data_IF_952376583042
#
_entry.id   IF_952376583042
#
_cell.length_a   1.000
_cell.length_b   1.000
_cell.length_c   1.000
_cell.angle_alpha   90.00
_cell.angle_beta   90.00
_cell.angle_gamma   90.00
#
_symmetry.space_group_name_H-M   'P 1'
#
loop_
_entity.id
_entity.type
_entity.pdbx_description
1 polymer ?
#
# COMPACT_ATOMS: atom_id res chain seq x y z
N UNK A 1 -16.71 5.73 -2.74
CA UNK A 1 -16.63 5.00 -2.00
C UNK A 1 -16.56 5.22 -0.18
N UNK A 2 -15.47 5.54 0.05
CA UNK A 2 -15.07 6.75 1.52
C UNK A 2 -16.14 7.35 1.89
N UNK A 3 -16.61 8.30 1.04
CA UNK A 3 -17.67 9.28 1.27
C UNK A 3 -18.98 9.05 1.37
N UNK A 4 -19.30 7.69 1.11
CA UNK A 4 -20.40 7.05 0.82
C UNK A 4 -20.81 6.64 1.75
N UNK A 5 -19.94 5.60 2.48
CA UNK A 5 -19.77 4.54 3.53
C UNK A 5 -19.59 5.61 4.87
N UNK A 6 -18.98 6.69 5.05
CA UNK A 6 -18.99 7.85 5.95
C UNK A 6 -20.29 8.21 6.70
N UNK A 7 -20.76 8.33 5.32
CA UNK A 7 -22.39 9.10 5.29
C UNK A 7 -23.15 8.27 5.71
N UNK A 8 -23.49 6.67 5.20
CA UNK A 8 -24.29 5.80 5.68
C UNK A 8 -24.47 5.22 6.96
N UNK A 9 -23.00 5.03 7.58
CA UNK A 9 -22.63 4.85 8.59
C UNK A 9 -21.94 5.40 9.59
N UNK A 10 -22.78 6.71 10.54
CA UNK A 10 -21.71 7.88 10.75
C UNK A 10 -21.28 7.61 12.35
N UNK A 11 -22.54 6.27 12.78
CA UNK A 11 -22.33 5.71 14.58
C UNK A 11 -21.19 5.04 14.44
N UNK A 12 -21.16 4.22 13.14
CA UNK A 12 -19.98 3.22 12.64
C UNK A 12 -18.95 3.27 11.74
N UNK A 13 -18.63 4.39 11.39
CA UNK A 13 -17.53 4.96 10.58
C UNK A 13 -16.24 4.35 10.26
N UNK A 14 -15.23 4.18 11.89
CA UNK A 14 -14.59 3.48 11.71
C UNK A 14 -14.46 2.04 11.29
N UNK A 15 -15.37 1.44 11.43
CA UNK A 15 -15.87 -0.27 11.24
C UNK A 15 -16.28 0.05 9.55
N UNK A 16 -16.81 0.40 9.11
CA UNK A 16 -17.24 0.17 8.04
C UNK A 16 -16.00 0.54 6.96
N UNK A 17 -15.41 1.54 7.08
CA UNK A 17 -13.92 2.35 6.80
C UNK A 17 -12.76 1.14 6.73
N UNK A 18 -12.95 0.51 7.99
CA UNK A 18 -11.91 -0.98 8.35
C UNK A 18 -12.42 -2.25 7.42
N UNK A 19 -13.61 -2.86 7.31
CA UNK A 19 -14.00 -3.71 6.51
C UNK A 19 -13.76 -3.42 4.59
N UNK A 20 -14.26 -1.74 4.97
CA UNK A 20 -13.50 -1.82 3.16
C UNK A 20 -12.45 -1.79 3.01
N UNK A 21 -11.41 -1.45 3.75
CA UNK A 21 -10.31 -1.49 3.68
C UNK A 21 -9.31 -3.14 4.05
N UNK A 22 -10.07 -4.04 4.54
CA UNK A 22 -9.59 -5.11 4.84
C UNK A 22 -10.19 -6.23 3.10
N UNK A 23 -11.12 -5.64 2.88
CA UNK A 23 -11.74 -6.41 1.32
C UNK A 23 -10.37 -5.89 0.14
N UNK A 24 -10.12 -4.51 0.16
CA UNK A 24 -8.86 -4.64 -0.46
C UNK A 24 -7.52 -4.94 -0.04
N UNK A 25 -7.36 -5.19 0.88
CA UNK A 25 -6.11 -5.82 1.36
C UNK A 25 -6.32 -7.68 1.21
N UNK A 26 -7.35 -8.25 1.58
CA UNK A 26 -7.73 -9.56 1.29
C UNK A 26 -7.64 -9.99 -0.30
N UNK A 27 -8.02 -9.19 -1.36
CA UNK A 27 -7.87 -9.15 -2.96
C UNK A 27 -6.45 -8.81 -3.01
N UNK A 28 -5.49 -7.79 -2.62
CA UNK A 28 -4.20 -7.44 -3.18
C UNK A 28 -3.26 -8.71 -2.22
N UNK A 29 -4.04 -9.37 -1.67
CA UNK A 29 -3.03 -10.53 -0.55
C UNK A 29 -3.44 -12.08 -1.59
N UNK A 30 -5.19 -12.24 -1.99
CA UNK A 30 -4.91 -13.39 -2.85
C UNK A 30 -4.89 -13.19 -3.80
N UNK A 31 -4.70 -12.42 -4.86
CA UNK A 31 -4.60 -12.57 -6.24
C UNK A 31 -3.15 -12.61 -6.84
N UNK A 32 -2.22 -12.73 -5.84
CA UNK A 32 -0.57 -12.91 -6.61
C UNK A 32 -0.98 -14.46 -6.57
N UNK A 33 -1.28 -15.08 -5.93
CA UNK A 33 -1.57 -16.41 -5.28
C UNK A 33 -2.72 -17.16 -6.94
N UNK A 34 -3.64 -15.96 -6.99
CA UNK A 34 -4.38 -16.60 -8.37
C UNK A 34 -3.45 -16.81 -9.05
N UNK A 35 -2.86 -15.81 -9.50
CA UNK A 35 -2.61 -15.45 -10.63
C UNK A 35 -0.88 -16.62 -11.00
N UNK A 36 -0.62 -16.91 -9.39
CA UNK A 36 0.95 -17.89 -9.86
C UNK A 36 0.55 -18.82 -10.19
N UNK A 37 -0.64 -19.48 -9.87
CA UNK A 37 -1.39 -20.68 -10.08
C UNK A 37 -1.50 -20.71 -11.58
N UNK A 38 -2.40 -19.88 -11.79
CA UNK A 38 -2.75 -20.00 -13.44
C UNK A 38 -1.59 -19.41 -14.66
N UNK A 39 -0.67 -18.89 -14.24
CA UNK A 39 0.62 -18.66 -14.51
C UNK A 39 1.26 -20.55 -14.89
N UNK A 40 0.98 -20.83 -13.62
CA UNK A 40 1.87 -22.52 -13.73
C UNK A 40 1.47 -23.54 -14.64
N UNK A 41 -0.05 -22.89 -15.41
CA UNK A 41 -0.97 -23.99 -16.00
C UNK A 41 -1.34 -23.09 -17.71
N UNK A 42 -1.46 -21.86 -17.64
CA UNK A 42 -1.46 -21.18 -19.09
C UNK A 42 -0.42 -20.15 -19.79
N UNK A 43 -0.19 -19.68 -20.75
CA UNK A 43 0.04 -18.30 -21.14
C UNK A 43 -0.38 -17.36 -20.42
N UNK A 44 1.25 -16.14 -20.47
CA UNK A 44 0.68 -14.99 -19.75
C UNK A 44 -0.45 -14.06 -20.20
N UNK A 45 -0.51 -14.43 -21.99
CA UNK A 45 -1.44 -13.28 -22.23
C UNK A 45 -3.33 -14.04 -21.91
N UNK A 46 -3.36 -15.66 -21.63
CA UNK A 46 -4.34 -16.12 -21.41
C UNK A 46 -4.51 -15.57 -19.95
N UNK A 47 -3.51 -15.71 -19.45
CA UNK A 47 -3.26 -15.31 -17.74
C UNK A 47 -4.03 -14.07 -17.52
N UNK A 48 -3.35 -12.66 -17.99
CA UNK A 48 -3.98 -11.91 -18.69
C UNK A 48 -5.54 -11.69 -18.86
N UNK A 49 -5.86 -12.07 -19.85
CA UNK A 49 -7.43 -12.34 -20.19
C UNK A 49 -8.62 -13.11 -18.91
N UNK A 50 -8.22 -14.53 -18.67
CA UNK A 50 -9.01 -14.84 -17.53
C UNK A 50 -8.94 -13.98 -16.13
N UNK A 51 -7.76 -13.02 -16.09
CA UNK A 51 -7.83 -12.22 -14.75
C UNK A 51 -8.84 -11.09 -14.49
N UNK A 52 -9.15 -10.67 -15.96
CA UNK A 52 -10.42 -9.73 -16.18
C UNK A 52 -11.75 -10.20 -15.92
N UNK A 53 -12.09 -11.55 -16.05
CA UNK A 53 -13.35 -12.02 -15.59
C UNK A 53 -14.04 -11.50 -14.60
N UNK A 54 -12.93 -11.98 -13.07
CA UNK A 54 -13.64 -11.32 -11.82
C UNK A 54 -14.02 -9.82 -12.10
N UNK A 55 -12.84 -9.40 -12.33
CA UNK A 55 -13.40 -7.76 -12.67
C UNK A 55 -14.71 -7.19 -13.34
N UNK A 56 -15.19 -7.83 -14.23
CA UNK A 56 -16.48 -7.51 -15.56
C UNK A 56 -17.39 -8.18 -14.39
N UNK A 57 -17.40 -9.55 -13.67
CA UNK A 57 -18.43 -9.81 -12.86
C UNK A 57 -19.03 -9.08 -11.76
N UNK A 58 -17.77 -8.81 -11.01
CA UNK A 58 -17.86 -7.59 -10.00
C UNK A 58 -18.60 -6.30 -10.20
N UNK A 59 -17.63 -5.72 -11.49
CA UNK A 59 -18.33 -4.43 -12.17
C UNK A 59 -20.02 -4.47 -12.58
N UNK A 60 -20.54 -6.00 -12.97
CA UNK A 60 -21.88 -5.77 -13.53
C UNK A 60 -22.56 -6.56 -12.39
N UNK A 61 -21.89 -7.07 -11.03
CA UNK A 61 -22.80 -7.17 -9.78
C UNK A 61 -23.06 -5.69 -9.03
N UNK A 62 -22.03 -4.64 -8.86
CA UNK A 62 -21.97 -3.52 -8.59
C UNK A 62 -22.57 -2.57 -9.44
N UNK A 63 -22.96 -2.44 -10.35
CA UNK A 63 -23.94 -2.15 -11.50
C UNK A 63 -25.70 -2.52 -11.25
N UNK A 64 -25.63 -4.05 -11.25
CA UNK A 64 -26.98 -3.77 -10.75
C UNK A 64 -27.47 -3.72 -9.15
N UNK A 65 -27.11 -3.63 -8.46
CA UNK A 65 -27.22 -3.53 -6.80
C UNK A 65 -27.12 -1.63 -6.91
N UNK A 66 -26.18 -1.51 -7.54
CA UNK A 66 -26.39 0.63 -7.57
C UNK A 66 -27.26 0.57 -8.28
N UNK A 67 -27.83 0.31 -9.05
CA UNK A 67 -28.99 0.66 -10.46
C UNK A 67 -30.51 0.36 -9.40
N UNK A 68 -30.23 -0.70 -8.87
CA UNK A 68 -31.73 -0.49 -7.83
C UNK A 68 -31.94 0.12 -6.88
N UNK A 69 -30.44 1.47 -6.30
CA UNK A 69 -30.51 2.34 -5.55
C UNK A 69 -30.76 3.89 -5.73
N UNK A 70 -31.37 3.91 -6.72
CA UNK A 70 -31.08 5.44 -7.61
C UNK A 70 -31.80 6.31 -7.05
N UNK A 71 -32.50 6.28 -5.77
CA UNK A 71 -32.91 7.47 -5.11
C UNK A 71 -32.22 7.86 -3.91
N UNK A 72 -30.88 7.99 -4.13
CA UNK A 72 -30.17 8.64 -2.89
C UNK A 72 -29.50 10.11 -4.15
N UNK A 73 -30.74 11.22 -3.35
CA UNK A 73 -30.55 12.44 -4.07
C UNK A 73 -29.51 12.67 -3.61
N UNK A 74 -28.71 13.72 -4.30
CA UNK A 74 -27.25 14.41 -3.75
C UNK A 74 -27.91 14.89 -2.32
N UNK A 75 -27.67 14.94 -1.11
CA UNK A 75 -27.71 15.34 -0.77
C UNK A 75 -26.70 16.15 -0.55
N UNK A 76 -27.47 17.84 -0.38
CA UNK A 76 -26.49 18.46 -0.12
C UNK A 76 -24.82 18.69 0.67
N UNK A 77 -24.30 18.48 0.20
CA UNK A 77 -23.19 18.29 1.00
C UNK A 77 -22.22 19.80 0.17
N UNK A 78 -22.78 20.97 0.61
CA UNK A 78 -22.65 22.12 0.49
C UNK A 78 -22.20 22.59 1.76
N UNK A 79 -21.73 22.01 2.71
CA UNK A 79 -20.78 22.49 3.61
C UNK A 79 -19.81 23.19 2.92
N UNK A 80 -19.91 24.55 3.04
CA UNK A 80 -19.08 25.87 2.25
C UNK A 80 -17.97 25.59 2.91
N UNK A 81 -17.25 25.27 2.15
CA UNK A 81 -15.14 25.10 2.80
C UNK A 81 -14.94 26.53 2.50
N UNK A 82 -15.24 27.07 4.14
CA UNK A 82 -14.50 28.54 4.44
C UNK A 82 -13.50 28.63 4.41
N UNK A 83 -12.46 28.11 3.70
CA UNK A 83 -11.37 28.27 3.44
C UNK A 83 -10.63 27.86 2.05
N UNK A 84 -10.13 28.67 1.12
CA UNK A 84 -9.36 28.49 -0.10
C UNK A 84 -8.67 26.69 0.03
N UNK A 85 -8.80 26.15 -1.08
CA UNK A 85 -7.63 25.11 -1.07
C UNK A 85 -6.61 25.56 -0.88
N UNK A 86 -5.96 26.59 -1.73
CA UNK A 86 -4.54 27.06 -1.84
C UNK A 86 -4.10 26.87 -0.16
N UNK A 87 -4.96 28.05 0.55
CA UNK A 87 -4.47 28.47 1.34
C UNK A 87 -4.48 27.39 2.60
N UNK A 88 -5.45 26.71 2.70
CA UNK A 88 -4.87 25.60 3.53
C UNK A 88 -3.33 24.69 2.85
N UNK A 89 -3.33 24.56 1.62
CA UNK A 89 -2.20 23.80 1.11
C UNK A 89 -0.45 24.93 2.05
N UNK A 90 -1.20 26.39 1.86
CA UNK A 90 0.09 26.84 2.43
C UNK A 90 0.25 27.19 3.86
N UNK A 91 -0.17 26.49 4.46
CA UNK A 91 -0.58 26.71 6.20
C UNK A 91 0.43 25.22 5.87
N UNK A 92 -0.28 24.22 5.40
CA UNK A 92 0.43 22.57 5.67
C UNK A 92 2.11 22.35 5.01
N UNK A 93 2.24 23.28 4.15
CA UNK A 93 3.61 23.49 3.13
C UNK A 93 4.95 24.50 4.75
N UNK A 94 4.26 25.21 5.93
CA UNK A 94 5.25 26.03 6.37
C UNK A 94 4.71 24.79 8.15
N UNK A 95 4.54 23.73 8.19
CA UNK A 95 4.37 23.02 9.23
C UNK A 95 5.28 21.50 9.00
N UNK A 96 6.78 21.42 9.39
CA UNK A 96 8.04 21.18 9.26
C UNK A 96 7.62 19.88 9.72
N UNK A 97 7.05 19.33 10.36
CA UNK A 97 6.68 18.01 11.40
C UNK A 97 5.87 17.33 10.16
N UNK A 98 4.85 18.23 9.23
CA UNK A 98 4.01 17.28 8.46
C UNK A 98 5.06 17.37 6.94
N UNK A 99 5.67 18.02 6.55
CA UNK A 99 6.50 18.10 5.67
C UNK A 99 7.45 17.46 5.59
N UNK A 100 8.46 16.45 6.89
CA UNK A 100 9.02 15.63 7.25
C UNK A 100 8.00 14.66 7.36
N UNK A 101 7.32 14.38 7.81
CA UNK A 101 6.60 13.03 7.65
C UNK A 101 5.83 12.99 6.06
N UNK A 102 5.51 13.85 5.44
CA UNK A 102 5.02 13.34 3.80
C UNK A 102 6.16 13.17 3.22
N UNK A 103 7.34 13.27 3.33
CA UNK A 103 9.01 12.91 2.66
C UNK A 103 9.31 11.47 2.97
N UNK A 104 9.43 11.37 4.10
CA UNK A 104 9.37 10.11 4.90
C UNK A 104 8.30 9.07 4.33
N UNK A 105 7.17 9.53 4.14
CA UNK A 105 5.99 8.87 3.69
C UNK A 105 6.43 8.19 2.14
N UNK A 106 6.86 9.46 1.60
CA UNK A 106 7.35 9.27 -0.03
C UNK A 106 8.87 8.43 -0.37
N UNK A 107 9.32 8.67 0.58
CA UNK A 107 10.57 7.47 0.36
C UNK A 107 9.84 5.95 0.74
N UNK A 108 8.89 5.74 1.52
CA UNK A 108 8.61 4.47 2.26
C UNK A 108 8.02 3.70 0.90
N UNK A 109 6.87 4.89 0.38
CA UNK A 109 6.06 4.05 -0.95
C UNK A 109 7.19 4.00 -1.93
N UNK A 110 7.89 4.79 -2.20
CA UNK A 110 9.21 4.70 -2.91
C UNK A 110 9.84 3.26 -3.20
N UNK A 111 10.28 2.76 -2.06
CA UNK A 111 10.51 1.27 -1.59
C UNK A 111 9.79 0.61 -1.89
N UNK A 112 8.42 0.47 -1.57
CA UNK A 112 7.03 -0.65 -1.48
C UNK A 112 7.23 -0.70 -3.29
N UNK A 113 7.12 0.25 -3.99
CA UNK A 113 7.29 0.23 -5.30
C UNK A 113 8.17 -0.66 -5.97
N UNK A 114 9.30 -0.42 -5.40
CA UNK A 114 10.49 -0.83 -5.90
C UNK A 114 10.36 -2.65 -5.53
N UNK A 115 10.15 -3.15 -4.23
CA UNK A 115 9.73 -4.06 -3.90
C UNK A 115 8.85 -4.89 -4.78
N UNK A 116 7.69 -4.36 -5.00
CA UNK A 116 6.39 -4.87 -5.96
C UNK A 116 6.83 -5.21 -7.37
N UNK A 117 7.98 -4.65 -7.62
CA UNK A 117 8.19 -4.64 -9.22
C UNK A 117 10.01 -5.51 -9.02
N UNK A 118 10.74 -5.42 -8.34
CA UNK A 118 11.84 -6.24 -8.24
C UNK A 118 11.82 -7.94 -7.16
N UNK A 119 10.84 -8.21 -6.37
CA UNK A 119 10.76 -8.99 -5.77
C UNK A 119 10.05 -10.60 -6.60
N UNK A 120 9.57 -9.90 -7.58
CA UNK A 120 8.58 -10.85 -8.01
C UNK A 120 10.12 -11.41 -9.32
N UNK A 121 10.95 -10.09 -10.39
CA UNK A 121 11.77 -10.72 -11.01
C UNK A 121 12.74 -11.56 -10.17
N UNK A 122 13.41 -11.24 -8.51
CA UNK A 122 14.55 -11.76 -8.16
C UNK A 122 13.60 -13.21 -8.08
N UNK A 123 12.85 -13.62 -7.49
CA UNK A 123 12.45 -14.87 -7.26
C UNK A 123 12.33 -15.95 -8.75
N UNK A 124 12.48 -15.07 -9.46
CA UNK A 124 12.06 -15.72 -11.22
C UNK A 124 13.26 -16.03 -11.63
N UNK A 125 14.32 -14.79 -11.77
CA UNK A 125 15.57 -14.83 -12.95
C UNK A 125 16.44 -15.13 -11.47
N UNK A 126 16.92 -15.08 -10.67
CA UNK A 126 18.14 -15.29 -9.37
C UNK A 126 17.65 -16.67 -9.13
N UNK A 127 16.41 -16.43 -8.36
CA UNK A 127 16.08 -17.63 -7.81
C UNK A 127 15.30 -18.88 -8.09
N UNK A 128 15.35 -19.04 -9.45
CA UNK A 128 14.53 -19.49 -10.12
C UNK A 128 13.25 -20.08 -9.59
N UNK A 129 12.86 -19.51 -8.62
CA UNK A 129 11.47 -19.98 -8.54
C UNK A 129 10.20 -19.73 -9.61
N UNK A 130 9.59 -21.51 -9.92
CA UNK A 130 8.39 -21.29 -10.35
C UNK A 130 7.02 -20.33 -9.94
N UNK A 131 6.34 -19.61 -11.33
CA UNK A 131 5.37 -18.73 -11.07
C UNK A 131 4.23 -19.18 -9.96
N UNK A 132 4.27 -20.35 -9.49
CA UNK A 132 3.40 -20.61 -7.98
C UNK A 132 4.01 -20.12 -6.90
N UNK A 133 5.45 -20.70 -6.68
CA UNK A 133 6.13 -19.88 -5.65
C UNK A 133 6.46 -18.62 -5.19
N UNK A 134 6.47 -17.79 -6.36
CA UNK A 134 6.56 -16.50 -7.11
C UNK A 134 4.99 -15.83 -6.43
N UNK A 135 4.07 -16.27 -6.76
CA UNK A 135 2.54 -16.07 -6.22
C UNK A 135 2.90 -16.24 -4.64
N UNK A 136 3.02 -17.37 -4.46
CA UNK A 136 2.74 -17.51 -2.49
C UNK A 136 3.93 -16.83 -1.87
N UNK A 137 5.13 -16.19 -2.39
CA UNK A 137 6.19 -15.42 -1.74
C UNK A 137 5.16 -13.77 -1.65
N UNK A 138 4.78 -13.52 -2.92
CA UNK A 138 4.12 -12.46 -2.82
C UNK A 138 2.35 -12.19 -1.85
N UNK A 139 1.84 -13.18 -2.04
CA UNK A 139 0.39 -13.45 -0.98
C UNK A 139 0.88 -12.95 0.39
N UNK A 140 2.14 -14.03 0.76
CA UNK A 140 2.88 -13.87 2.05
C UNK A 140 3.04 -12.44 2.48
N UNK A 141 3.90 -11.87 1.77
CA UNK A 141 3.83 -10.06 1.50
C UNK A 141 2.54 -9.18 1.49
N UNK A 142 1.64 -9.53 1.37
CA UNK A 142 0.56 -9.26 1.24
C UNK A 142 -0.12 -9.41 2.88
N UNK A 143 -0.30 -10.39 2.67
CA UNK A 143 -0.60 -11.03 4.22
C UNK A 143 -0.32 -10.29 5.93
N UNK A 144 1.19 -10.77 5.59
CA UNK A 144 2.14 -9.85 6.22
C UNK A 144 1.48 -8.64 6.68
N UNK A 145 0.70 -7.81 5.44
CA UNK A 145 -0.02 -5.81 5.60
C UNK A 145 -1.24 -6.18 6.35
N UNK A 146 -2.02 -7.24 6.35
CA UNK A 146 -2.94 -7.47 6.45
C UNK A 146 -3.35 -7.83 8.27
N UNK A 147 -2.74 -8.81 9.01
CA UNK A 147 -1.85 -8.96 10.09
C UNK A 147 -1.23 -7.80 10.60
N UNK A 148 -0.66 -7.04 10.54
CA UNK A 148 0.08 -6.47 10.93
C UNK A 148 -0.64 -4.86 11.16
N UNK A 149 -1.19 -4.40 10.50
CA UNK A 149 -2.08 -3.29 10.33
C UNK A 149 -2.57 -2.80 11.67
N UNK A 150 -3.56 -3.83 12.65
CA UNK A 150 -4.31 -3.83 13.63
C UNK A 150 -3.59 -3.68 14.65
N UNK A 151 -2.50 -4.75 14.70
CA UNK A 151 -1.47 -4.58 15.55
C UNK A 151 -0.42 -3.10 15.59
N UNK A 152 0.26 -2.98 14.89
CA UNK A 152 0.37 -1.59 14.83
C UNK A 152 0.14 -0.30 15.25
N UNK A 153 -1.41 -0.51 14.40
CA UNK A 153 -2.44 0.51 14.97
C UNK A 153 -2.30 0.82 16.66
N UNK A 154 -2.51 -0.67 16.64
CA UNK A 154 -3.03 -0.38 18.53
C UNK A 154 -1.82 -0.54 19.61
N UNK A 155 -0.59 -1.04 18.98
CA UNK A 155 0.72 -0.39 19.54
C UNK A 155 0.73 0.92 19.49
N UNK A 156 0.40 1.80 18.19
CA UNK A 156 0.99 3.21 17.78
C UNK A 156 -0.25 3.98 18.65
N UNK A 157 -1.10 3.51 19.60
CA UNK A 157 -2.34 3.85 20.31
C UNK A 157 -1.58 4.14 21.71
N UNK A 158 -0.82 3.31 22.16
CA UNK A 158 -0.13 3.13 23.61
C UNK A 158 0.96 3.54 23.64
N UNK A 159 2.33 3.65 22.73
CA UNK A 159 3.60 3.95 23.07
C UNK A 159 3.91 5.14 22.34
N UNK A 160 2.58 5.77 21.05
CA UNK A 160 2.81 6.47 20.28
C UNK A 160 3.07 6.21 18.77
N UNK A 161 2.72 7.46 17.61
CA UNK A 161 2.73 7.18 16.87
C UNK A 161 4.83 6.72 16.28
N UNK A 162 5.27 7.85 16.86
CA UNK A 162 6.68 7.98 16.34
C UNK A 162 7.73 7.06 16.81
N UNK A 163 7.92 6.53 17.91
CA UNK A 163 8.42 4.75 17.73
C UNK A 163 8.36 4.08 16.90
N UNK A 164 6.57 3.96 16.51
CA UNK A 164 6.61 3.05 15.82
C UNK A 164 6.77 2.96 14.24
N UNK A 165 6.48 4.07 14.25
CA UNK A 165 6.74 4.52 12.69
C UNK A 165 8.63 4.79 12.31
N UNK A 166 8.94 4.90 13.13
CA UNK A 166 10.81 5.15 12.85
C UNK A 166 11.18 3.54 13.55
N UNK A 167 11.30 2.74 14.07
CA UNK A 167 10.98 1.45 14.46
C UNK A 167 10.70 0.77 13.34
N UNK A 168 9.41 0.50 12.63
CA UNK A 168 8.99 0.19 11.64
C UNK A 168 9.93 0.00 10.25
N UNK A 169 10.36 1.46 10.32
CA UNK A 169 11.09 1.70 8.81
C UNK A 169 12.18 1.12 9.26
N UNK A 170 13.44 1.98 10.35
CA UNK A 170 14.44 1.14 10.62
C UNK A 170 14.37 -0.53 10.32
N UNK A 171 13.69 -1.60 10.67
CA UNK A 171 13.31 -2.68 11.24
C UNK A 171 13.47 -2.98 9.09
N UNK A 172 12.06 -2.12 8.82
CA UNK A 172 12.52 -2.83 7.24
C UNK A 172 13.27 -2.38 6.20
N UNK A 173 14.27 -1.36 6.81
CA UNK A 173 15.78 -1.03 6.04
C UNK A 173 16.62 -2.04 6.41
N UNK A 174 16.64 -2.97 7.66
CA UNK A 174 17.13 -3.92 7.79
C UNK A 174 16.76 -5.03 7.51
N UNK A 175 15.41 -5.64 6.73
CA UNK A 175 15.03 -6.69 6.58
C UNK A 175 15.17 -6.70 4.98
N UNK A 176 15.00 -5.74 4.21
CA UNK A 176 15.84 -5.10 3.01
C UNK A 176 17.14 -5.53 2.35
N UNK A 177 17.97 -5.32 3.29
CA UNK A 177 19.55 -5.44 3.29
C UNK A 177 19.66 -6.68 3.30
N UNK A 178 19.05 -7.37 4.00
CA UNK A 178 18.96 -9.04 4.52
C UNK A 178 18.62 -9.54 3.25
N UNK A 179 17.68 -9.35 2.58
CA UNK A 179 17.15 -9.88 1.53
C UNK A 179 17.72 -9.66 0.24
N UNK A 180 18.77 -8.70 0.04
CA UNK A 180 19.97 -8.17 -0.76
C UNK A 180 21.00 -9.90 -0.47
N UNK A 181 20.84 -10.14 0.86
CA UNK A 181 22.13 -11.14 0.66
C UNK A 181 21.36 -12.50 1.09
N UNK A 182 20.30 -12.69 0.76
CA UNK A 182 19.64 -14.05 1.24
C UNK A 182 19.58 -14.74 -0.22
N UNK A 183 20.65 -15.52 0.08
CA UNK A 183 20.66 -16.49 -1.46
C UNK A 183 20.14 -18.08 -1.54
N UNK A 184 18.74 -18.11 -0.58
CA UNK A 184 17.69 -19.21 -0.54
C UNK A 184 16.72 -18.92 -0.98
N UNK A 185 15.69 -19.76 -1.27
CA UNK A 185 13.99 -18.95 -1.90
C UNK A 185 13.29 -19.50 -0.58
N UNK A 186 13.91 -20.18 0.44
CA UNK A 186 13.07 -19.94 1.52
C UNK A 186 13.09 -18.54 2.43
N UNK A 187 14.71 -18.53 2.71
CA UNK A 187 15.09 -17.56 3.70
C UNK A 187 14.65 -16.10 3.11
N UNK A 188 14.63 -16.08 1.49
CA UNK A 188 13.75 -15.03 0.85
C UNK A 188 12.18 -14.87 1.17
N UNK A 189 11.50 -16.18 0.83
CA UNK A 189 10.21 -15.92 0.90
C UNK A 189 9.61 -15.46 2.08
N UNK A 190 10.32 -16.39 3.32
CA UNK A 190 10.12 -15.29 4.82
C UNK A 190 10.50 -14.04 5.35
N UNK A 191 11.44 -13.66 4.43
CA UNK A 191 12.00 -12.24 4.53
C UNK A 191 10.98 -11.53 4.06
N UNK A 192 10.73 -11.57 2.86
CA UNK A 192 9.38 -10.92 2.41
C UNK A 192 8.06 -10.88 2.81
N UNK A 193 7.72 -12.21 3.68
CA UNK A 193 6.76 -11.92 4.16
C UNK A 193 6.72 -11.31 5.70
N UNK A 194 8.16 -11.79 6.55
CA UNK A 194 8.19 -10.62 7.45
C UNK A 194 8.50 -9.04 7.37
N UNK A 195 8.85 -8.67 5.66
CA UNK A 195 9.16 -7.46 5.48
C UNK A 195 7.45 -6.74 5.58
N UNK A 196 6.95 -7.82 4.60
CA UNK A 196 5.61 -7.20 4.14
C UNK A 196 4.59 -6.83 5.87
N UNK A 197 4.71 -7.72 6.83
CA UNK A 197 4.44 -7.68 8.58
C UNK A 197 5.06 -6.08 8.37
N UNK A 198 6.13 -5.86 8.63
CA UNK A 198 6.79 -4.42 8.88
C UNK A 198 6.00 -3.46 8.22
N UNK A 199 6.52 -3.39 7.09
CA UNK A 199 6.31 -2.05 6.02
C UNK A 199 5.11 -1.79 5.74
N UNK A 200 3.85 -2.71 5.26
CA UNK A 200 2.67 -2.48 5.75
C UNK A 200 1.90 -2.13 6.86
N UNK A 201 2.29 -2.67 8.02
CA UNK A 201 1.99 -2.10 9.20
C UNK A 201 2.20 -0.69 9.47
N UNK A 202 3.42 -0.23 9.16
CA UNK A 202 3.67 1.63 9.57
C UNK A 202 2.62 2.34 8.51
N UNK A 203 2.20 1.74 7.58
CA UNK A 203 1.50 2.55 6.92
C UNK A 203 -0.22 2.77 7.22
N UNK A 204 -1.22 2.61 8.08
CA UNK A 204 -2.03 3.69 8.70
C UNK A 204 -1.54 3.86 9.75
N UNK A 205 -0.29 3.64 10.47
CA UNK A 205 -0.02 4.57 11.73
C UNK A 205 0.62 6.29 10.98
N UNK A 206 1.64 6.05 9.61
CA UNK A 206 1.87 6.73 9.13
C UNK A 206 0.49 8.15 8.61
N UNK A 207 -0.06 7.49 8.28
CA UNK A 207 -1.47 8.61 7.97
C UNK A 207 -2.73 9.13 9.44
N UNK A 208 -2.56 7.76 10.32
CA UNK A 208 -2.84 8.82 11.70
C UNK A 208 -2.22 9.79 11.91
N UNK A 209 -1.02 9.67 11.98
CA UNK A 209 -0.28 10.39 12.09
C UNK A 209 -0.05 11.81 11.71
N UNK A 210 -0.34 11.83 10.58
CA UNK A 210 -0.74 13.27 9.67
C UNK A 210 -1.57 13.58 9.75
N UNK A 211 -3.01 13.16 10.45
CA UNK A 211 -4.43 13.56 10.94
C UNK A 211 -4.45 14.15 12.21
N UNK A 212 -3.68 13.36 13.11
CA UNK A 212 -3.03 14.04 14.59
C UNK A 212 -2.57 15.55 14.37
N UNK A 213 -1.17 15.77 13.26
CA UNK A 213 -0.88 17.33 13.19
C UNK A 213 -1.80 18.04 12.47
N UNK A 214 -3.07 17.48 12.16
CA UNK A 214 -3.50 18.58 11.64
C UNK A 214 -5.22 18.99 12.25
N UNK A 215 -6.17 19.55 11.76
CA UNK A 215 -7.05 19.71 12.21
C UNK A 215 -8.53 19.26 11.44
N UNK A 216 -9.27 18.97 12.49
CA UNK A 216 -10.05 17.55 11.38
C UNK A 216 -10.85 18.36 10.24
N UNK A 217 -10.81 19.44 10.63
CA UNK A 217 -11.70 20.17 9.02
C UNK A 217 -10.32 20.26 7.83
N UNK A 218 -9.50 20.33 8.15
CA UNK A 218 -8.20 19.56 6.82
C UNK A 218 -7.42 18.03 6.74
N UNK A 219 -8.33 17.12 7.20
CA UNK A 219 -7.94 15.97 7.05
C UNK A 219 -8.11 15.32 5.67
N UNK A 220 -8.55 15.26 4.75
CA UNK A 220 -8.80 15.23 3.34
C UNK A 220 -7.36 16.12 2.75
N UNK A 221 -7.23 16.98 2.68
CA UNK A 221 -6.08 17.62 2.10
C UNK A 221 -4.68 17.57 2.58
N UNK A 222 -4.67 16.74 3.99
CA UNK A 222 -3.58 16.41 4.61
C UNK A 222 -3.00 14.94 4.19
N UNK A 223 -4.34 13.93 4.03
CA UNK A 223 -4.61 12.79 3.43
C UNK A 223 -3.78 12.99 1.73
N UNK A 224 -4.59 14.04 1.03
CA UNK A 224 -3.52 14.35 -0.34
C UNK A 224 -2.75 14.84 -0.36
N UNK A 225 -2.35 15.12 0.61
CA UNK A 225 -0.56 15.82 0.25
C UNK A 225 0.10 14.72 0.53
N UNK A 226 -0.14 13.99 1.68
CA UNK A 226 0.86 12.52 1.75
C UNK A 226 0.61 11.82 0.78
N UNK A 227 -0.65 11.24 0.18
CA UNK A 227 -0.82 10.55 -1.30
C UNK A 227 0.11 11.20 -2.10
N UNK A 228 0.11 12.53 -2.63
CA UNK A 228 0.54 13.48 -3.67
C UNK A 228 2.50 13.27 -3.72
N UNK A 229 3.08 13.12 -2.30
CA UNK A 229 4.15 12.93 -1.71
C UNK A 229 4.62 11.30 -2.39
N UNK A 230 3.92 10.73 -1.99
CA UNK A 230 3.89 9.51 -2.00
C UNK A 230 4.25 8.64 -3.53
N UNK A 231 3.03 9.49 -4.53
CA UNK A 231 3.21 9.01 -5.69
C UNK A 231 4.45 9.68 -6.59
N UNK A 232 4.86 10.92 -6.08
CA UNK A 232 5.86 11.63 -6.87
C UNK A 232 7.20 10.70 -6.75
N UNK A 233 7.69 10.52 -5.40
CA UNK A 233 8.76 9.76 -5.49
C UNK A 233 8.96 8.39 -5.84
N UNK A 234 7.59 8.10 -5.91
CA UNK A 234 7.48 6.32 -6.70
C UNK A 234 7.87 6.71 -8.20
N UNK A 235 7.56 7.57 -8.90
CA UNK A 235 7.41 7.77 -10.44
C UNK A 235 8.74 7.32 -11.03
N UNK A 236 9.67 8.07 -9.88
CA UNK A 236 11.45 7.86 -10.50
C UNK A 236 11.65 5.68 -9.99
N UNK A 237 11.02 5.29 -9.55
CA UNK A 237 11.63 4.45 -8.92
C UNK A 237 11.85 3.25 -9.65
N UNK A 238 10.84 2.96 -10.40
CA UNK A 238 11.15 2.01 -11.59
C UNK A 238 12.39 2.07 -12.67
N UNK A 239 12.49 3.25 -13.22
CA UNK A 239 13.54 3.54 -13.74
C UNK A 239 14.90 3.40 -13.38
N UNK A 240 14.75 4.33 -11.87
CA UNK A 240 16.39 4.37 -11.20
C UNK A 240 16.95 2.71 -10.74
N UNK A 241 15.88 1.98 -10.42
CA UNK A 241 16.14 0.44 -10.06
C UNK A 241 15.59 0.18 -11.13
N UNK A 242 15.12 0.29 -12.14
CA UNK A 242 15.80 -0.47 -14.17
C UNK A 242 16.77 -0.52 -13.84
N UNK A 243 17.64 0.74 -14.21
CA UNK A 243 19.03 1.01 -14.65
C UNK A 243 19.71 0.40 -13.28
N UNK A 244 20.21 0.67 -12.27
CA UNK A 244 20.48 -0.18 -11.58
C UNK A 244 20.49 -1.24 -11.29
N UNK A 245 19.34 -2.30 -11.81
CA UNK A 245 19.44 -3.71 -12.33
C UNK A 245 19.90 -4.09 -13.60
N UNK A 246 20.20 -3.54 -14.53
CA UNK A 246 21.23 -3.67 -15.90
C UNK A 246 22.24 -3.42 -15.77
N UNK A 247 22.81 -2.46 -14.69
CA UNK A 247 24.78 -2.18 -14.76
C UNK A 247 24.95 -2.94 -13.26
N UNK A 248 24.10 -3.06 -12.77
CA UNK A 248 24.70 -3.41 -11.38
C UNK A 248 23.86 -5.15 -10.91
N UNK A 249 23.35 -5.67 -11.84
CA UNK A 249 22.39 -6.76 -11.54
C UNK A 249 21.39 -6.40 -10.16
N UNK A 250 20.62 -7.53 -10.29
CA UNK A 250 18.65 -7.09 -9.43
C UNK A 250 19.22 -7.17 -8.14
N UNK A 251 20.02 -7.93 -8.00
CA UNK A 251 20.32 -7.85 -6.20
C UNK A 251 20.83 -6.46 -5.84
N UNK A 252 21.40 -5.74 -6.49
CA UNK A 252 22.07 -4.26 -6.40
C UNK A 252 20.78 -3.64 -6.16
N UNK A 253 19.80 -3.42 -6.69
CA UNK A 253 18.19 -3.02 -6.28
C UNK A 253 18.08 -2.88 -4.84
N UNK A 254 18.01 -4.30 -4.35
CA UNK A 254 17.75 -4.35 -2.51
C UNK A 254 18.32 -3.39 -1.93
N UNK A 255 19.31 -2.55 -2.16
CA UNK A 255 20.38 -1.95 -1.10
C UNK A 255 19.77 -0.89 -2.01
N UNK A 256 19.59 -0.18 -2.93
CA UNK A 256 19.17 0.89 -3.39
C UNK A 256 17.77 1.11 -2.93
N UNK A 257 17.04 0.14 -2.74
CA UNK A 257 15.97 0.44 -1.69
C UNK A 257 15.49 0.29 0.14
N UNK A 258 17.05 0.11 0.27
CA UNK A 258 16.99 -0.35 1.57
C UNK A 258 17.63 1.08 2.77
#
# INVERSE_FOLDING_TARGET
AISFLSERYPDNRGYALAVHALGANLGDSIAPLMVGAVLGMLSWQDTALVSTVPVFVVAFWIWTVLSRHETISPAETKETRKVPYLSELKIMFRQFELLGLSMMSGFRAAAQVGLLMFVPLYLTDVLEAGPMMTGVGFSLMQLGGVLSSPVAGAWSDRIGRRPIVVGGLALSTLVIAFLAIAGSQILFVSGIAFLGFVLYGVRPVVHSWALDLTSKTMGGTVISLVFGTQSLFSIGIPVLSGMVADLFGIQRVFWLLA
#
